data_IF_374747142374
#
_entry.id   IF_374747142374
#
_cell.length_a   1.000
_cell.length_b   1.000
_cell.length_c   1.000
_cell.angle_alpha   90.00
_cell.angle_beta   90.00
_cell.angle_gamma   90.00
#
_symmetry.space_group_name_H-M   'P 1'
#
loop_
_entity.id
_entity.type
_entity.pdbx_description
1 polymer ?
#
# COMPACT_ATOMS: atom_id res chain seq x y z
N UNK A 1 -27.37 43.08 3.86
CA UNK A 1 -27.35 42.22 3.29
C UNK A 1 -27.13 41.20 4.58
N UNK A 2 -27.37 40.32 5.38
CA UNK A 2 -27.14 39.64 6.75
C UNK A 2 -26.88 38.32 6.02
N UNK A 3 -25.33 38.21 5.90
CA UNK A 3 -25.02 36.61 5.58
C UNK A 3 -25.06 35.59 6.77
N UNK A 4 -25.95 34.83 6.20
CA UNK A 4 -26.60 33.39 7.62
C UNK A 4 -24.81 32.88 7.40
N UNK A 5 -24.26 33.01 8.18
CA UNK A 5 -22.92 32.32 8.70
C UNK A 5 -23.54 30.81 9.25
N UNK A 6 -23.80 30.21 8.46
CA UNK A 6 -24.15 28.92 8.62
C UNK A 6 -22.74 27.87 9.50
N UNK A 7 -23.13 27.98 10.71
CA UNK A 7 -21.80 27.15 11.28
C UNK A 7 -22.36 25.70 11.50
N UNK A 8 -21.32 24.82 11.17
CA UNK A 8 -21.70 23.64 10.66
C UNK A 8 -21.46 23.10 12.15
N UNK A 9 -22.00 23.18 13.05
CA UNK A 9 -21.82 22.58 14.48
C UNK A 9 -22.13 21.20 14.42
N UNK A 10 -21.22 20.07 14.81
CA UNK A 10 -21.17 18.77 14.80
C UNK A 10 -21.45 18.25 16.11
N UNK A 11 -21.91 17.26 16.24
CA UNK A 11 -22.81 16.98 17.85
C UNK A 11 -22.13 15.52 17.69
N UNK A 12 -21.61 15.11 19.23
CA UNK A 12 -21.28 13.01 19.19
C UNK A 12 -22.52 13.37 20.58
N UNK A 13 -22.76 11.82 20.28
CA UNK A 13 -23.99 11.21 21.22
C UNK A 13 -23.49 10.26 22.15
N UNK A 14 -23.04 10.53 23.11
CA UNK A 14 -22.65 9.26 24.55
C UNK A 14 -23.67 8.28 24.50
N UNK A 15 -23.08 7.17 25.43
CA UNK A 15 -23.83 6.24 25.71
C UNK A 15 -24.86 6.04 26.91
N UNK A 16 -25.08 7.41 27.06
CA UNK A 16 -26.05 7.77 28.00
C UNK A 16 -27.16 9.07 27.77
N UNK A 17 -27.05 9.20 26.37
CA UNK A 17 -27.87 9.80 25.42
C UNK A 17 -27.59 11.36 25.12
N UNK A 18 -26.28 11.71 26.19
CA UNK A 18 -25.97 13.56 26.27
C UNK A 18 -25.41 13.74 24.69
N UNK A 19 -25.72 14.98 24.73
CA UNK A 19 -25.28 15.60 23.62
C UNK A 19 -24.12 16.47 23.53
N UNK A 20 -22.77 15.98 22.84
CA UNK A 20 -22.04 17.16 23.35
C UNK A 20 -21.61 18.01 21.76
N UNK A 21 -21.05 18.95 21.41
CA UNK A 21 -20.94 19.61 20.86
C UNK A 21 -19.29 19.34 20.29
N UNK A 22 -19.25 18.98 19.00
CA UNK A 22 -17.68 19.01 18.26
C UNK A 22 -17.44 19.96 17.66
N UNK A 23 -15.64 20.09 17.88
CA UNK A 23 -15.15 20.91 17.35
C UNK A 23 -14.53 20.12 15.86
N UNK A 24 -14.33 21.28 14.86
CA UNK A 24 -13.76 20.87 13.66
C UNK A 24 -12.38 19.81 14.14
N UNK A 25 -12.01 20.14 14.90
CA UNK A 25 -10.69 19.31 14.83
C UNK A 25 -11.10 17.83 15.66
N UNK A 26 -11.82 18.26 16.96
CA UNK A 26 -12.28 16.71 17.55
C UNK A 26 -12.89 16.34 16.66
N UNK A 27 -13.70 16.37 15.64
CA UNK A 27 -14.20 15.65 14.00
C UNK A 27 -13.03 14.78 14.25
N UNK A 28 -11.85 15.28 13.61
CA UNK A 28 -11.08 14.47 13.23
C UNK A 28 -10.23 13.70 14.21
N UNK A 29 -10.46 13.87 15.32
CA UNK A 29 -9.81 13.11 16.17
C UNK A 29 -10.78 11.81 16.72
N UNK A 30 -11.94 11.81 16.56
CA UNK A 30 -13.00 10.35 17.10
C UNK A 30 -12.58 9.06 15.77
N UNK A 31 -12.64 8.36 16.86
CA UNK A 31 -12.89 6.85 15.72
C UNK A 31 -12.95 6.54 14.79
N UNK A 32 -14.25 7.73 14.35
CA UNK A 32 -14.68 7.84 12.58
C UNK A 32 -13.69 8.20 11.69
N UNK A 33 -12.43 8.38 12.45
CA UNK A 33 -11.33 9.24 11.46
C UNK A 33 -10.12 8.32 12.05
N UNK A 34 -10.14 7.31 12.03
CA UNK A 34 -8.81 6.32 12.48
C UNK A 34 -8.25 6.96 11.05
N UNK A 35 -6.80 6.85 10.99
CA UNK A 35 -5.64 7.63 10.39
C UNK A 35 -5.90 7.42 9.10
N UNK A 36 -6.53 8.19 8.18
CA UNK A 36 -6.97 8.58 6.88
C UNK A 36 -5.89 8.51 6.03
N UNK A 37 -4.53 9.22 6.34
CA UNK A 37 -3.39 9.30 5.62
C UNK A 37 -2.52 8.05 5.35
N UNK A 38 -3.30 7.34 6.00
CA UNK A 38 -2.38 5.56 6.60
C UNK A 38 -1.30 4.95 5.14
N UNK A 39 -3.25 5.22 3.76
CA UNK A 39 -2.90 4.76 2.32
C UNK A 39 -1.70 6.04 1.79
N UNK A 40 -2.17 7.02 2.51
CA UNK A 40 -1.06 8.30 1.67
C UNK A 40 0.29 7.95 2.22
N UNK A 41 0.76 7.75 3.58
CA UNK A 41 2.02 7.50 4.09
C UNK A 41 2.60 6.17 3.54
N UNK A 42 1.39 5.13 3.41
CA UNK A 42 2.17 3.99 2.78
C UNK A 42 2.21 3.89 0.82
N UNK A 43 1.82 4.93 0.47
CA UNK A 43 2.35 4.87 -0.61
C UNK A 43 3.16 5.68 -1.20
N UNK A 44 3.71 6.82 -0.28
CA UNK A 44 5.10 7.48 -0.17
C UNK A 44 6.54 6.15 0.02
N UNK A 45 6.14 5.83 0.72
CA UNK A 45 7.21 4.55 1.57
C UNK A 45 7.30 3.89 0.11
N UNK A 46 6.12 2.99 -0.22
CA UNK A 46 6.24 2.37 -1.36
C UNK A 46 6.87 2.79 -2.81
N UNK A 47 6.73 4.28 -3.08
CA UNK A 47 7.04 4.72 -4.11
C UNK A 47 8.92 5.19 -3.63
N UNK A 48 8.93 5.11 -2.66
CA UNK A 48 10.66 5.39 -2.02
C UNK A 48 11.47 4.23 -1.93
N UNK A 49 10.50 2.78 -1.95
CA UNK A 49 11.18 1.64 -1.76
C UNK A 49 11.25 1.23 -3.20
N UNK A 50 10.14 1.28 -4.08
CA UNK A 50 10.56 0.94 -5.50
C UNK A 50 11.47 1.93 -6.07
N UNK A 51 11.89 3.11 -6.00
CA UNK A 51 13.02 3.89 -6.61
C UNK A 51 14.19 3.41 -6.35
N UNK A 52 14.28 3.48 -4.87
CA UNK A 52 15.43 2.95 -4.45
C UNK A 52 15.61 1.39 -4.75
N UNK A 53 15.09 0.18 -4.82
CA UNK A 53 15.68 -0.80 -5.33
C UNK A 53 15.60 -0.60 -7.18
N UNK A 54 15.17 0.19 -7.49
CA UNK A 54 15.50 1.16 -9.41
C UNK A 54 16.93 1.39 -9.09
N UNK A 55 17.05 2.06 -7.80
CA UNK A 55 18.51 2.91 -8.47
C UNK A 55 19.64 1.50 -7.67
N UNK A 56 19.27 0.50 -7.79
CA UNK A 56 20.45 -0.85 -7.21
C UNK A 56 19.94 -0.86 -5.51
N UNK A 57 19.68 -0.14 -4.64
CA UNK A 57 19.43 -0.75 -3.54
C UNK A 57 19.07 -2.48 -3.06
N UNK A 58 19.13 -3.11 -2.15
CA UNK A 58 19.41 -4.08 -2.01
C UNK A 58 17.90 -3.73 -0.78
N UNK A 59 16.88 -3.65 -1.08
CA UNK A 59 15.67 -3.29 -0.47
C UNK A 59 14.79 -4.67 0.52
N UNK A 60 15.38 -5.53 -0.20
CA UNK A 60 14.68 -7.18 0.41
C UNK A 60 14.72 -7.06 1.78
N UNK A 61 14.02 -7.11 2.89
CA UNK A 61 13.38 -7.70 4.18
C UNK A 61 13.66 -9.03 4.26
N UNK A 62 14.34 -9.86 5.09
CA UNK A 62 13.88 -11.43 5.31
C UNK A 62 12.71 -11.48 4.96
N UNK A 63 12.26 -12.77 4.09
CA UNK A 63 10.71 -12.91 3.93
C UNK A 63 10.48 -13.64 5.36
N UNK A 64 9.41 -13.23 6.39
CA UNK A 64 9.11 -14.61 7.34
C UNK A 64 8.52 -15.55 6.41
N UNK A 65 9.19 -16.83 6.81
CA UNK A 65 8.29 -17.68 5.86
C UNK A 65 6.77 -18.17 6.60
N UNK A 66 5.85 -18.24 5.67
CA UNK A 66 4.22 -18.33 5.65
C UNK A 66 4.17 -19.70 6.64
N UNK A 67 4.08 -19.84 7.67
CA UNK A 67 3.42 -21.42 8.73
C UNK A 67 4.57 -22.14 9.09
N UNK A 68 6.01 -21.63 8.72
CA UNK A 68 7.09 -22.11 9.93
C UNK A 68 7.13 -21.27 10.69
N UNK A 69 7.77 -22.45 11.86
CA UNK A 69 8.22 -22.02 13.79
C UNK A 69 9.16 -21.38 13.23
N UNK A 70 9.19 -20.08 13.68
CA UNK A 70 10.17 -18.83 13.63
C UNK A 70 11.32 -19.27 15.20
N UNK A 71 12.43 -20.14 14.88
CA UNK A 71 13.33 -19.79 15.92
C UNK A 71 13.91 -18.89 16.76
N UNK A 72 14.33 -18.75 17.75
CA UNK A 72 14.78 -17.37 18.78
C UNK A 72 15.93 -16.90 17.83
N UNK A 73 16.70 -17.98 17.08
CA UNK A 73 17.92 -17.11 16.60
C UNK A 73 17.70 -16.56 15.14
N UNK A 74 16.52 -17.14 14.33
CA UNK A 74 15.89 -16.18 13.30
C UNK A 74 15.64 -14.94 13.42
N UNK A 75 15.05 -14.35 14.50
CA UNK A 75 14.73 -13.76 15.21
C UNK A 75 15.50 -12.19 15.61
N UNK A 76 16.64 -12.90 15.88
CA UNK A 76 17.95 -11.92 15.96
C UNK A 76 18.65 -11.98 14.29
N UNK A 77 17.97 -12.88 13.44
CA UNK A 77 18.36 -12.50 12.27
C UNK A 77 18.05 -11.31 11.62
N UNK A 78 16.81 -11.06 11.55
CA UNK A 78 16.05 -10.00 11.12
C UNK A 78 17.18 -8.72 10.83
N UNK A 79 18.00 -8.62 9.88
CA UNK A 79 18.72 -7.79 9.50
C UNK A 79 18.50 -6.17 9.68
N UNK A 80 19.32 -5.58 9.99
CA UNK A 80 18.96 -4.16 10.28
C UNK A 80 17.90 -3.42 9.13
N UNK A 81 16.61 -3.01 9.41
CA UNK A 81 16.17 -2.20 8.32
C UNK A 81 16.35 -1.50 7.65
N UNK A 82 16.56 -1.82 6.13
CA UNK A 82 17.35 -1.05 5.48
C UNK A 82 16.36 0.75 5.64
N UNK A 83 17.58 1.88 5.68
CA UNK A 83 16.91 3.08 6.10
C UNK A 83 16.82 3.43 4.70
N UNK A 84 15.88 4.01 3.76
CA UNK A 84 15.32 3.95 2.73
C UNK A 84 15.19 5.31 2.87
N UNK A 85 16.11 6.73 2.34
CA UNK A 85 15.86 8.13 2.25
C UNK A 85 13.94 8.15 1.73
N UNK A 86 13.44 9.24 2.54
CA UNK A 86 11.98 9.38 1.43
C UNK A 86 12.98 10.87 0.59
N UNK A 87 12.04 10.17 -0.27
CA UNK A 87 12.18 11.41 -1.47
C UNK A 87 10.90 12.67 -1.76
N UNK A 88 11.67 13.73 -2.32
CA UNK A 88 10.43 14.71 -2.43
C UNK A 88 10.09 14.25 -3.92
N UNK A 89 8.62 14.83 -4.28
CA UNK A 89 7.68 14.66 -5.75
C UNK A 89 8.90 14.60 -7.13
N UNK A 90 9.21 15.74 -6.49
CA UNK A 90 9.96 16.27 -7.72
C UNK A 90 11.72 15.61 -7.83
N UNK A 91 12.08 14.69 -7.07
CA UNK A 91 13.39 13.73 -6.48
C UNK A 91 12.85 12.32 -7.43
N UNK A 92 11.02 12.23 -7.29
CA UNK A 92 10.53 10.90 -7.38
C UNK A 92 10.69 10.67 -9.11
N UNK A 93 9.93 11.95 -9.52
CA UNK A 93 9.81 12.04 -11.09
C UNK A 93 10.89 12.25 -11.96
N UNK A 94 12.20 11.97 -11.39
CA UNK A 94 13.51 11.97 -11.89
C UNK A 94 13.78 10.55 -12.11
N UNK A 95 13.26 9.24 -11.59
CA UNK A 95 13.53 8.09 -11.12
C UNK A 95 12.78 7.58 -12.37
N UNK A 96 13.25 7.08 -13.66
CA UNK A 96 13.04 5.89 -14.29
C UNK A 96 12.50 4.47 -13.75
N UNK A 97 11.09 4.68 -13.46
CA UNK A 97 10.23 3.63 -12.70
C UNK A 97 8.89 3.50 -13.18
N UNK A 98 8.26 2.26 -13.54
CA UNK A 98 6.79 1.81 -13.42
C UNK A 98 6.11 1.04 -12.17
N UNK A 99 5.30 1.65 -11.98
CA UNK A 99 4.44 0.37 -10.70
C UNK A 99 2.78 0.51 -11.43
N UNK A 100 2.99 -0.59 -11.38
CA UNK A 100 1.30 -1.22 -11.10
C UNK A 100 0.62 -1.59 -10.17
N UNK A 101 -0.78 -1.18 -10.13
CA UNK A 101 -1.04 -2.32 -9.04
C UNK A 101 -2.69 -2.94 -9.76
N UNK A 102 -2.74 -3.88 -9.28
CA UNK A 102 -3.75 -4.96 -9.65
C UNK A 102 -4.96 -4.65 -8.56
N UNK A 103 -6.04 -4.36 -9.45
CA UNK A 103 -6.91 -4.09 -8.78
C UNK A 103 -7.14 -3.35 -7.47
N UNK A 104 -6.39 -2.51 -7.16
CA UNK A 104 -6.06 -1.40 -6.01
C UNK A 104 -6.41 0.16 -6.47
N UNK A 105 -7.46 0.42 -6.76
CA UNK A 105 -8.02 2.24 -7.92
C UNK A 105 -7.47 2.88 -6.37
N UNK A 106 -7.85 3.02 -5.77
CA UNK A 106 -7.50 4.07 -4.39
C UNK A 106 -5.30 3.54 -3.96
N UNK A 107 -5.01 2.80 -4.01
CA UNK A 107 -3.61 3.01 -4.01
C UNK A 107 -3.03 3.64 -5.43
N UNK A 108 -3.37 3.60 -6.60
CA UNK A 108 -3.34 4.10 -7.50
C UNK A 108 -3.43 5.75 -7.66
N UNK A 109 -4.55 6.39 -6.91
CA UNK A 109 -4.73 7.62 -6.69
C UNK A 109 -3.33 8.37 -5.98
N UNK A 110 -3.20 7.82 -4.83
CA UNK A 110 -1.79 7.66 -4.39
C UNK A 110 -0.58 7.97 -4.53
N UNK A 111 -0.45 6.97 -5.28
CA UNK A 111 0.54 7.05 -6.21
C UNK A 111 0.96 8.04 -7.09
N UNK A 112 0.39 8.02 -7.74
CA UNK A 112 0.37 9.38 -8.89
C UNK A 112 0.57 10.64 -7.89
N UNK A 113 0.05 11.28 -6.89
CA UNK A 113 0.38 12.12 -6.07
C UNK A 113 1.46 12.59 -5.44
N UNK A 114 2.37 10.97 -5.38
CA UNK A 114 4.30 11.12 -5.23
C UNK A 114 4.45 11.38 -6.01
N UNK A 115 4.55 11.28 -7.48
CA UNK A 115 4.75 11.85 -8.76
C UNK A 115 5.68 10.51 -9.41
N UNK A 116 4.68 9.24 -8.78
CA UNK A 116 5.59 8.02 -9.75
C UNK A 116 4.81 7.80 -10.96
N UNK A 117 5.26 7.22 -11.84
CA UNK A 117 4.37 6.38 -13.28
C UNK A 117 3.85 4.93 -12.68
N UNK A 118 2.36 5.34 -12.34
CA UNK A 118 1.54 4.42 -11.79
C UNK A 118 0.75 3.78 -12.89
N UNK A 119 0.12 2.32 -12.52
CA UNK A 119 -0.97 2.63 -13.48
C UNK A 119 -1.82 1.24 -13.12
N UNK A 120 -3.09 0.79 -13.75
CA UNK A 120 -3.64 -0.29 -13.55
C UNK A 120 -3.23 -1.37 -13.97
N UNK A 121 -3.43 -2.93 -13.29
CA UNK A 121 -3.06 -3.46 -14.41
C UNK A 121 -4.43 -4.96 -14.39
N UNK A 122 -4.80 -5.47 -15.05
CA UNK A 122 -5.61 -6.76 -14.91
C UNK A 122 -5.14 -8.14 -15.48
N UNK A 123 -4.00 -8.35 -15.49
CA UNK A 123 -2.88 -9.27 -15.46
C UNK A 123 -1.53 -9.29 -14.88
N UNK A 124 -0.91 -10.41 -13.77
CA UNK A 124 0.00 -10.46 -13.29
C UNK A 124 0.93 -11.29 -14.10
N UNK A 125 0.83 -11.09 -15.58
CA UNK A 125 2.46 -12.00 -16.28
C UNK A 125 2.97 -10.66 -16.65
N UNK A 126 4.40 -11.44 -15.66
CA UNK A 126 5.34 -11.07 -16.04
C UNK A 126 5.90 -10.37 -17.01
N UNK A 127 5.60 -11.48 -18.04
CA UNK A 127 6.81 -10.89 -19.50
C UNK A 127 5.72 -9.75 -20.23
N UNK A 128 4.29 -9.29 -20.00
CA UNK A 128 3.28 -8.44 -19.97
C UNK A 128 4.32 -6.90 -19.33
N UNK A 129 4.40 -6.88 -18.77
CA UNK A 129 4.58 -5.90 -17.37
C UNK A 129 6.48 -5.57 -17.67
N UNK A 130 7.26 -6.54 -18.39
CA UNK A 130 8.54 -6.23 -18.69
C UNK A 130 8.83 -5.05 -19.44
N UNK A 131 9.51 -4.17 -19.13
CA UNK A 131 10.23 -2.67 -19.82
C UNK A 131 11.22 -2.64 -19.63
N UNK A 132 12.09 -1.32 -20.29
CA UNK A 132 13.04 -1.29 -20.18
C UNK A 132 13.68 -0.79 -19.14
N UNK A 133 12.46 -0.22 -18.52
CA UNK A 133 12.63 0.38 -16.99
C UNK A 133 12.15 -0.48 -15.57
N UNK A 134 12.81 -0.38 -14.45
CA UNK A 134 12.41 -1.46 -13.69
C UNK A 134 10.85 -1.20 -13.20
N UNK A 135 10.15 -2.25 -13.06
CA UNK A 135 8.48 -2.80 -12.99
C UNK A 135 8.77 -3.01 -11.88
N UNK A 136 7.63 -2.68 -11.09
CA UNK A 136 6.62 -2.70 -9.89
C UNK A 136 5.72 -3.54 -10.08
N UNK A 137 5.20 -4.65 -9.38
CA UNK A 137 3.63 -4.92 -9.29
C UNK A 137 3.46 -4.80 -7.71
N UNK A 138 1.90 -4.12 -7.57
CA UNK A 138 1.89 -3.84 -5.84
C UNK A 138 0.92 -4.66 -6.06
N UNK A 139 0.14 -5.54 -4.91
CA UNK A 139 -0.94 -6.24 -4.95
C UNK A 139 -1.46 -6.03 -3.52
N UNK A 140 -2.92 -5.79 -2.77
CA UNK A 140 -3.62 -5.40 -1.81
C UNK A 140 -4.86 -6.25 -2.16
N UNK A 141 -5.90 -5.99 -0.72
CA UNK A 141 -6.86 -6.61 -0.05
C UNK A 141 -7.20 -6.76 -1.37
N UNK A 142 -7.77 -6.00 -2.29
CA UNK A 142 -8.75 -6.21 -3.50
C UNK A 142 -8.08 -7.21 -4.41
N UNK A 143 -6.91 -6.94 -4.64
CA UNK A 143 -6.00 -8.22 -5.66
C UNK A 143 -6.31 -9.78 -5.52
N UNK A 144 -6.35 -9.99 -4.02
CA UNK A 144 -6.60 -11.09 -3.35
C UNK A 144 -7.75 -11.69 -3.33
N UNK A 145 -9.12 -10.65 -3.28
CA UNK A 145 -10.12 -10.96 -3.71
C UNK A 145 -10.65 -10.98 -4.52
N UNK A 146 -10.42 -10.48 -6.26
CA UNK A 146 -10.76 -10.75 -7.47
C UNK A 146 -10.17 -12.34 -7.94
N UNK A 147 -11.53 -13.07 -8.47
CA UNK A 147 -11.84 -14.23 -8.58
C UNK A 147 -10.67 -14.46 -9.99
N UNK A 148 -10.04 -15.78 -9.42
CA UNK A 148 -8.91 -16.17 -10.60
C UNK A 148 -7.60 -15.76 -10.21
N UNK A 149 -7.60 -14.45 -9.49
CA UNK A 149 -6.33 -14.10 -9.36
C UNK A 149 -5.59 -15.36 -8.43
N UNK A 150 -5.74 -15.93 -7.76
CA UNK A 150 -4.72 -16.47 -6.52
C UNK A 150 -3.93 -18.18 -8.06
N UNK A 151 -4.81 -18.26 -8.95
CA UNK A 151 -4.22 -19.48 -9.77
C UNK A 151 -3.34 -18.64 -10.75
N UNK A 152 -3.81 -17.36 -11.49
CA UNK A 152 -2.82 -16.83 -12.00
C UNK A 152 -1.17 -16.13 -11.45
N UNK A 153 -1.36 -16.00 -9.99
CA UNK A 153 -0.21 -15.20 -9.39
C UNK A 153 0.80 -16.55 -8.88
N UNK A 154 0.09 -17.46 -8.45
CA UNK A 154 0.47 -19.17 -8.55
C UNK A 154 1.64 -19.24 -9.80
N UNK A 155 1.41 -19.28 -10.73
CA UNK A 155 1.82 -18.94 -11.92
C UNK A 155 3.33 -18.36 -12.04
N UNK A 156 2.81 -17.04 -11.37
CA UNK A 156 3.69 -16.00 -12.37
C UNK A 156 4.57 -15.45 -11.20
N UNK A 157 4.74 -15.79 -9.57
CA UNK A 157 5.51 -15.60 -8.50
C UNK A 157 6.67 -15.60 -8.47
N UNK A 158 7.15 -16.95 -8.94
CA UNK A 158 8.69 -17.26 -9.10
C UNK A 158 9.09 -16.11 -10.51
N UNK A 159 8.42 -15.00 -11.37
CA UNK A 159 9.04 -14.40 -12.30
C UNK A 159 9.18 -12.70 -11.32
N UNK A 160 8.79 -12.76 -10.22
CA UNK A 160 8.88 -11.75 -9.12
C UNK A 160 9.75 -11.93 -8.09
N UNK A 161 10.45 -10.43 -7.58
CA UNK A 161 11.05 -10.40 -6.58
C UNK A 161 10.04 -9.86 -5.44
N UNK A 162 10.09 -10.25 -4.05
CA UNK A 162 9.29 -9.64 -3.30
C UNK A 162 10.43 -8.42 -2.40
N UNK A 163 9.52 -7.46 -2.60
CA UNK A 163 10.44 -6.10 -2.18
C UNK A 163 10.08 -5.85 -0.33
N UNK A 164 8.82 -6.24 0.20
CA UNK A 164 8.27 -6.20 1.03
C UNK A 164 7.03 -5.98 0.92
N UNK A 165 5.97 -5.92 2.53
CA UNK A 165 4.66 -6.10 2.81
C UNK A 165 4.86 -4.26 3.57
N UNK A 166 3.55 -3.34 3.75
CA UNK A 166 3.13 -2.64 3.96
C UNK A 166 1.97 -2.55 4.35
N UNK A 167 2.18 -2.14 5.87
CA UNK A 167 1.00 -1.91 6.53
C UNK A 167 0.03 -0.81 6.53
N UNK A 168 -1.12 -0.53 6.48
CA UNK A 168 -2.12 0.67 6.74
C UNK A 168 -3.28 0.69 7.40
N UNK A 169 -3.57 1.22 7.29
CA UNK A 169 -5.37 1.45 8.41
C UNK A 169 -6.38 2.04 7.16
N UNK A 170 -7.02 1.30 6.50
CA UNK A 170 -8.41 1.73 6.18
C UNK A 170 -9.22 2.30 6.77
N UNK A 171 -10.46 2.92 6.32
CA UNK A 171 -10.85 4.32 7.40
C UNK A 171 -12.20 2.99 7.25
N UNK A 172 -13.41 3.82 8.06
CA UNK A 172 -14.41 2.64 8.49
C UNK A 172 -15.04 2.15 7.20
N UNK A 173 -14.81 3.36 6.10
CA UNK A 173 -15.92 2.97 4.92
C UNK A 173 -15.60 2.08 3.82
N UNK A 174 -14.02 2.33 3.91
CA UNK A 174 -13.61 1.15 2.93
C UNK A 174 -13.25 -0.09 3.36
N UNK A 175 -13.26 -0.41 4.90
CA UNK A 175 -13.83 -1.19 5.92
C UNK A 175 -15.30 -2.36 5.07
N UNK A 176 -16.08 -1.44 5.76
CA UNK A 176 -17.56 -1.90 4.99
C UNK A 176 -17.60 -2.09 3.76
N UNK A 177 -17.13 -1.96 2.87
CA UNK A 177 -17.24 -2.53 0.94
C UNK A 177 -15.81 -3.58 1.09
N UNK A 178 -15.11 -3.99 2.07
CA UNK A 178 -14.32 -5.58 2.54
C UNK A 178 -14.56 -6.56 2.91
N UNK A 179 -15.38 -6.01 4.04
CA UNK A 179 -16.35 -6.90 5.12
C UNK A 179 -17.42 -6.31 5.37
N UNK A 180 -18.70 -7.38 5.71
CA UNK A 180 -19.80 -7.22 6.40
C UNK A 180 -19.72 -6.68 7.63
N UNK A 181 -20.41 -5.53 8.39
CA UNK A 181 -20.52 -4.90 9.23
C UNK A 181 -20.46 -6.12 10.60
N UNK A 182 -21.34 -6.83 10.80
CA UNK A 182 -21.16 -8.13 11.56
C UNK A 182 -19.67 -8.96 11.97
N UNK A 183 -19.19 -8.71 10.96
CA UNK A 183 -17.71 -9.36 10.51
C UNK A 183 -16.74 -8.38 11.32
N UNK A 184 -16.76 -7.12 10.94
CA UNK A 184 -16.18 -5.82 11.69
C UNK A 184 -16.38 -6.12 13.08
N UNK A 185 -17.32 -6.15 13.54
CA UNK A 185 -17.90 -5.85 14.77
C UNK A 185 -17.16 -7.18 15.73
N UNK A 186 -16.71 -8.27 15.11
CA UNK A 186 -16.25 -9.42 15.71
C UNK A 186 -14.83 -9.65 15.62
N UNK A 187 -14.32 -9.40 14.60
CA UNK A 187 -12.85 -9.09 14.15
C UNK A 187 -12.14 -7.68 14.57
N UNK A 188 -11.25 -7.30 15.19
CA UNK A 188 -10.49 -6.07 15.73
C UNK A 188 -9.27 -5.96 14.66
N UNK A 189 -8.91 -7.81 14.66
CA UNK A 189 -7.85 -7.67 13.71
C UNK A 189 -7.51 -7.37 11.88
N UNK A 190 -8.79 -7.25 11.59
CA UNK A 190 -8.72 -7.14 10.08
C UNK A 190 -8.71 -5.58 9.86
N UNK A 191 -8.90 -4.70 10.68
CA UNK A 191 -8.40 -3.41 10.75
C UNK A 191 -7.02 -3.03 10.08
N UNK A 192 -6.15 -3.82 10.12
CA UNK A 192 -4.66 -3.49 9.48
C UNK A 192 -4.66 -4.22 8.24
N UNK A 193 -4.78 -3.50 6.67
CA UNK A 193 -4.49 -4.17 5.60
C UNK A 193 -3.19 -4.08 5.36
N UNK A 194 -2.63 -4.49 4.12
CA UNK A 194 -1.64 -4.75 3.85
C UNK A 194 -1.12 -4.57 2.33
N UNK A 195 -0.75 -4.36 1.69
CA UNK A 195 -0.16 -4.09 0.30
C UNK A 195 1.34 -4.92 0.35
N UNK A 196 1.43 -5.64 -0.70
CA UNK A 196 2.86 -6.54 -0.99
C UNK A 196 3.39 -5.95 -2.37
N UNK A 197 4.75 -5.97 -2.27
CA UNK A 197 5.44 -4.85 -3.29
C UNK A 197 6.17 -6.32 -3.94
N UNK A 198 6.46 -6.02 -5.13
CA UNK A 198 7.12 -6.95 -6.06
C UNK A 198 7.79 -6.37 -7.10
N UNK A 199 8.91 -6.76 -7.47
CA UNK A 199 9.86 -6.35 -8.66
C UNK A 199 9.78 -7.29 -9.49
N UNK A 200 9.54 -7.09 -10.71
CA UNK A 200 9.91 -7.68 -11.93
C UNK A 200 10.94 -7.95 -12.19
N UNK A 201 11.16 -9.62 -12.43
CA UNK A 201 12.35 -9.91 -12.77
C UNK A 201 13.29 -9.43 -13.89
N UNK A 202 14.08 -9.17 -14.02
CA UNK A 202 15.18 -9.07 -15.23
C UNK A 202 14.92 -10.18 -16.35
N UNK A 203 14.45 -10.69 -17.45
CA UNK A 203 15.50 -11.62 -17.89
C UNK A 203 16.45 -11.57 -18.48
N UNK A 204 17.12 -12.61 -18.13
CA UNK A 204 18.96 -12.53 -18.79
C UNK A 204 18.76 -12.40 -20.21
N UNK A 205 19.07 -11.46 -20.48
CA UNK A 205 19.54 -11.25 -22.09
C UNK A 205 19.64 -9.95 -22.77
N UNK A 206 18.95 -9.05 -21.81
CA UNK A 206 18.42 -7.66 -21.97
C UNK A 206 19.10 -6.65 -21.22
N UNK A 207 20.05 -6.87 -20.77
CA UNK A 207 21.45 -6.00 -20.53
C UNK A 207 21.46 -5.48 -21.59
N UNK A 208 21.34 -3.80 -22.07
CA UNK A 208 21.26 -2.72 -22.60
C UNK A 208 23.11 -3.17 -22.78
N UNK A 209 23.11 -3.30 -24.31
CA UNK A 209 24.49 -2.94 -25.04
C UNK A 209 23.91 -1.02 -25.37
N UNK A 210 24.07 0.02 -24.87
CA UNK A 210 24.10 1.21 -25.23
C UNK A 210 25.38 2.04 -25.19
N UNK A 211 26.20 2.34 -26.03
CA UNK A 211 27.19 2.95 -26.54
C UNK A 211 27.09 4.40 -25.97
#
# INVERSE_FOLDING_TARGET
MLAAVVALSFYEVDENGTIWPLSSEQLLRTQLYRDRRSVESVAATIADVCLASAGGMEVNPPRTPRGQLISPEQLQQTGPSVSIPRLTVEQREQVPAVLYAFGEPALLLHLHREGVVAGPVSHVSARSLQSRVPTFLILGPNAWRTPGFWDQWMLEEVNYEWLGDFEYNPGVVTMMDLYAEHFLSEHDDVWTQRFEVYRVRAVAGQATSGN
#
